data_IF_791496792801
#
_entry.id   IF_791496792801
#
_cell.length_a   1.000
_cell.length_b   1.000
_cell.length_c   1.000
_cell.angle_alpha   90.00
_cell.angle_beta   90.00
_cell.angle_gamma   90.00
#
_symmetry.space_group_name_H-M   'P 1'
#
loop_
_entity.id
_entity.type
_entity.pdbx_description
1 polymer ?
#
# COMPACT_ATOMS: atom_id res chain seq x y z
N UNK A 1 -13.89 49.95 3.13
CA UNK A 1 -14.01 48.95 2.63
C UNK A 1 -12.49 48.13 3.23
N UNK A 2 -10.97 48.92 3.04
CA UNK A 2 -10.51 48.28 3.38
C UNK A 2 -9.91 48.00 4.93
N UNK A 3 -11.03 48.18 5.89
CA UNK A 3 -11.12 48.50 7.10
C UNK A 3 -11.23 46.62 7.64
N UNK A 4 -12.03 45.97 6.32
CA UNK A 4 -12.57 45.07 6.78
C UNK A 4 -11.92 43.55 6.69
N UNK A 5 -11.17 43.92 5.86
CA UNK A 5 -9.95 42.81 5.18
C UNK A 5 -8.42 42.31 5.74
N UNK A 6 -8.49 43.92 6.91
CA UNK A 6 -7.35 43.73 7.59
C UNK A 6 -6.74 42.88 8.51
N UNK A 7 -7.55 42.45 9.47
CA UNK A 7 -7.53 40.71 10.28
C UNK A 7 -7.30 39.67 9.83
N UNK A 8 -7.53 39.57 8.77
CA UNK A 8 -7.82 38.01 7.85
C UNK A 8 -6.37 37.39 7.77
N UNK A 9 -5.02 38.22 7.44
CA UNK A 9 -3.66 37.96 7.48
C UNK A 9 -3.73 36.94 5.86
N UNK A 10 -4.45 37.87 5.17
CA UNK A 10 -4.74 37.32 3.54
C UNK A 10 -3.70 38.18 2.27
N UNK A 11 -3.19 37.41 2.00
CA UNK A 11 -1.81 37.57 1.18
C UNK A 11 -2.29 38.52 -0.14
N UNK A 12 -1.98 39.88 -0.58
CA UNK A 12 -1.77 40.71 -0.97
C UNK A 12 -2.35 40.41 -2.39
N UNK A 13 -2.21 39.07 -2.76
CA UNK A 13 -2.75 38.73 -4.10
C UNK A 13 -4.18 38.32 -4.18
N UNK A 14 -4.51 37.54 -2.68
CA UNK A 14 -5.97 37.40 -2.68
C UNK A 14 -7.03 38.48 -2.88
N UNK A 15 -6.50 39.60 -1.72
CA UNK A 15 -7.36 41.24 -1.30
C UNK A 15 -7.41 41.52 -3.04
N UNK A 16 -6.35 41.47 -3.90
CA UNK A 16 -6.65 42.11 -5.32
C UNK A 16 -7.60 41.10 -5.96
N UNK A 17 -7.60 39.57 -6.25
CA UNK A 17 -8.33 39.16 -6.70
C UNK A 17 -9.79 39.67 -6.40
N UNK A 18 -10.02 39.35 -4.56
CA UNK A 18 -11.31 39.96 -4.14
C UNK A 18 -12.04 40.96 -4.75
N UNK A 19 -11.08 41.94 -4.33
CA UNK A 19 -11.31 43.45 -5.21
C UNK A 19 -11.71 43.41 -6.57
N UNK A 20 -10.87 42.57 -7.45
CA UNK A 20 -11.30 42.88 -8.99
C UNK A 20 -12.84 42.26 -8.76
N UNK A 21 -12.63 40.99 -8.60
CA UNK A 21 -14.16 40.41 -8.53
C UNK A 21 -15.38 41.08 -8.69
N UNK A 22 -15.41 41.79 -7.27
CA UNK A 22 -16.47 42.55 -6.65
C UNK A 22 -16.68 43.48 -7.64
N UNK A 23 -15.45 44.28 -7.76
CA UNK A 23 -15.59 45.26 -9.15
C UNK A 23 -16.34 44.61 -10.83
N UNK A 24 -15.82 44.03 -11.30
CA UNK A 24 -17.03 43.47 -12.23
C UNK A 24 -18.17 43.12 -11.85
N UNK A 25 -18.32 42.23 -10.96
CA UNK A 25 -19.63 42.34 -10.40
C UNK A 25 -20.73 43.36 -10.50
N UNK A 26 -20.23 44.36 -9.56
CA UNK A 26 -20.67 45.90 -9.36
C UNK A 26 -20.90 46.38 -11.11
N UNK A 27 -20.16 46.22 -11.94
CA UNK A 27 -19.72 46.68 -13.04
C UNK A 27 -21.24 45.56 -13.79
N UNK A 28 -21.61 44.56 -13.68
CA UNK A 28 -22.14 44.10 -14.44
C UNK A 28 -23.87 44.45 -14.16
N UNK A 29 -24.04 44.89 -12.61
CA UNK A 29 -25.13 44.99 -12.14
C UNK A 29 -25.15 46.72 -12.49
N UNK A 30 -24.70 47.59 -12.78
CA UNK A 30 -25.02 48.54 -12.80
C UNK A 30 -25.05 48.69 -14.45
N UNK A 31 -25.23 47.73 -15.21
CA UNK A 31 -24.99 48.01 -16.55
C UNK A 31 -26.60 47.50 -16.80
N UNK A 32 -27.00 46.37 -15.64
CA UNK A 32 -28.39 45.69 -16.07
C UNK A 32 -29.34 46.82 -15.56
N UNK A 33 -28.87 47.77 -14.25
CA UNK A 33 -29.89 48.94 -14.04
C UNK A 33 -29.82 50.14 -14.98
N UNK A 34 -28.84 50.22 -15.55
CA UNK A 34 -28.84 51.29 -16.78
C UNK A 34 -29.54 50.51 -17.94
N UNK A 35 -29.80 49.76 -18.17
CA UNK A 35 -30.54 48.82 -19.62
C UNK A 35 -32.21 48.58 -19.15
N UNK A 36 -32.31 48.41 -17.60
CA UNK A 36 -33.78 48.66 -16.99
C UNK A 36 -34.30 50.22 -17.38
N UNK A 37 -33.08 51.11 -16.59
CA UNK A 37 -33.73 52.13 -16.84
C UNK A 37 -34.26 52.73 -17.95
N UNK A 38 -33.55 52.95 -19.75
CA UNK A 38 -33.53 53.16 -20.54
C UNK A 38 -34.64 52.03 -21.28
N UNK A 39 -35.32 51.42 -20.43
CA UNK A 39 -36.97 51.09 -20.83
C UNK A 39 -36.47 49.84 -21.53
N UNK A 40 -35.33 49.01 -21.45
CA UNK A 40 -35.45 47.32 -22.05
C UNK A 40 -36.08 46.64 -21.19
N UNK A 41 -36.51 45.37 -21.89
CA UNK A 41 -37.16 44.30 -21.28
C UNK A 41 -35.76 43.56 -20.35
N UNK A 42 -35.60 43.37 -19.34
CA UNK A 42 -34.81 42.57 -18.71
C UNK A 42 -35.13 41.06 -18.69
N UNK A 43 -36.35 40.55 -19.61
CA UNK A 43 -36.90 39.63 -19.28
C UNK A 43 -36.05 38.40 -20.45
N UNK A 44 -35.88 39.01 -21.44
CA UNK A 44 -34.87 38.30 -22.24
C UNK A 44 -33.63 37.98 -22.12
N UNK A 45 -32.74 39.38 -20.98
CA UNK A 45 -31.32 38.98 -20.61
C UNK A 45 -31.69 38.30 -19.49
N UNK A 46 -32.56 37.77 -18.67
CA UNK A 46 -32.74 36.97 -17.80
C UNK A 46 -32.91 35.27 -18.27
N UNK A 47 -33.53 34.80 -19.09
CA UNK A 47 -33.37 33.84 -20.08
C UNK A 47 -31.86 33.81 -20.19
N UNK A 48 -31.21 34.40 -21.14
CA UNK A 48 -29.86 34.14 -21.54
C UNK A 48 -28.79 33.88 -20.05
N UNK A 49 -29.08 34.89 -19.28
CA UNK A 49 -28.41 34.85 -18.34
C UNK A 49 -28.60 33.52 -16.92
N UNK A 50 -29.78 33.21 -17.35
CA UNK A 50 -30.04 31.48 -16.93
C UNK A 50 -29.45 30.30 -17.46
N UNK A 51 -29.56 30.60 -18.92
CA UNK A 51 -28.69 29.56 -19.70
C UNK A 51 -27.21 29.51 -19.32
N UNK A 52 -26.50 30.63 -19.27
CA UNK A 52 -25.51 31.02 -18.58
C UNK A 52 -24.86 30.18 -17.43
N UNK A 53 -25.88 31.20 -16.34
CA UNK A 53 -25.88 30.46 -14.83
C UNK A 53 -25.80 29.23 -15.21
N UNK A 54 -26.44 28.10 -15.59
CA UNK A 54 -26.20 26.45 -15.60
C UNK A 54 -24.92 26.58 -16.10
N UNK A 55 -24.58 26.63 -17.35
CA UNK A 55 -23.62 26.14 -17.53
C UNK A 55 -22.37 26.82 -16.42
N UNK A 56 -22.18 28.04 -16.24
CA UNK A 56 -21.30 28.32 -15.19
C UNK A 56 -21.38 27.30 -13.91
N UNK A 57 -22.54 26.87 -13.60
CA UNK A 57 -22.81 26.08 -12.35
C UNK A 57 -22.14 25.00 -12.52
N UNK A 58 -22.48 23.84 -13.94
CA UNK A 58 -21.75 22.91 -14.35
C UNK A 58 -19.93 22.83 -14.67
N UNK A 59 -19.28 24.28 -14.90
CA UNK A 59 -17.95 24.34 -14.60
C UNK A 59 -17.57 24.42 -13.61
N UNK A 60 -18.28 25.15 -12.50
CA UNK A 60 -18.01 25.12 -11.17
C UNK A 60 -17.93 24.29 -9.85
N UNK A 61 -19.00 23.22 -10.31
CA UNK A 61 -19.23 22.18 -9.82
C UNK A 61 -18.34 21.46 -8.76
N UNK A 62 -16.97 20.85 -9.78
CA UNK A 62 -15.90 20.34 -8.99
C UNK A 62 -15.73 20.92 -7.77
N UNK A 63 -15.41 22.70 -8.30
CA UNK A 63 -14.60 23.21 -7.12
C UNK A 63 -15.58 23.37 -5.80
N UNK A 64 -17.05 24.00 -6.09
CA UNK A 64 -17.90 23.63 -5.25
C UNK A 64 -17.92 22.36 -4.02
N UNK A 65 -18.21 21.15 -4.97
CA UNK A 65 -18.06 19.74 -4.19
C UNK A 65 -16.82 20.01 -3.00
N UNK A 66 -15.65 20.14 -4.01
CA UNK A 66 -14.26 19.98 -2.67
C UNK A 66 -14.64 21.07 -1.80
N UNK A 67 -15.20 22.18 -2.07
CA UNK A 67 -15.02 22.95 -1.25
C UNK A 67 -16.32 22.56 0.01
N UNK A 68 -17.53 21.70 -0.37
CA UNK A 68 -18.46 21.80 0.43
C UNK A 68 -17.53 20.26 1.51
N UNK A 69 -17.63 19.73 0.87
CA UNK A 69 -16.21 18.12 0.89
C UNK A 69 -15.22 18.79 2.22
N UNK A 70 -14.91 19.76 1.75
CA UNK A 70 -13.73 20.33 3.29
C UNK A 70 -14.45 21.10 4.18
N UNK A 71 -15.55 21.35 4.18
CA UNK A 71 -15.98 21.96 5.13
C UNK A 71 -16.79 20.75 6.27
N UNK A 72 -17.34 19.61 5.77
CA UNK A 72 -17.93 18.53 6.41
C UNK A 72 -16.25 17.71 6.75
N UNK A 73 -15.28 17.66 6.35
CA UNK A 73 -14.16 16.98 6.56
C UNK A 73 -13.94 18.07 8.23
N UNK A 74 -13.55 19.22 7.79
CA UNK A 74 -13.63 20.30 9.10
C UNK A 74 -14.43 20.05 10.32
N UNK A 75 -15.82 19.76 10.02
CA UNK A 75 -16.70 19.63 11.26
C UNK A 75 -16.86 18.45 11.79
N UNK A 76 -17.00 17.14 11.36
CA UNK A 76 -17.20 15.94 11.02
C UNK A 76 -15.92 15.27 11.81
N UNK A 77 -14.55 15.65 10.94
CA UNK A 77 -13.30 15.19 11.20
C UNK A 77 -13.36 13.57 11.06
N UNK A 78 -13.45 12.82 10.28
CA UNK A 78 -13.61 11.57 9.82
C UNK A 78 -12.18 11.55 9.71
N UNK A 79 -11.09 12.28 9.44
CA UNK A 79 -9.63 12.25 9.78
C UNK A 79 -9.33 13.92 9.84
N UNK A 80 -8.15 13.50 10.27
CA UNK A 80 -7.35 14.42 11.36
C UNK A 80 -5.72 14.64 10.85
N UNK A 81 -5.08 15.92 10.89
CA UNK A 81 -3.75 16.04 11.12
C UNK A 81 -3.35 14.92 11.93
N UNK A 82 -2.21 14.75 11.24
CA UNK A 82 -1.04 13.40 11.83
C UNK A 82 -1.69 11.94 11.66
N UNK A 83 -3.00 11.49 11.44
CA UNK A 83 -3.90 10.56 10.88
C UNK A 83 -3.24 9.74 9.69
N UNK A 84 -2.79 8.26 9.80
CA UNK A 84 -2.63 7.50 8.56
C UNK A 84 -3.85 7.57 8.01
N UNK A 85 -3.73 7.19 6.72
CA UNK A 85 -4.86 7.12 5.67
C UNK A 85 -4.62 6.77 4.53
N UNK A 86 -5.67 5.74 3.74
CA UNK A 86 -5.84 5.06 2.35
C UNK A 86 -6.92 5.63 1.91
N UNK A 87 -6.48 6.58 0.65
CA UNK A 87 -7.70 6.76 -0.08
C UNK A 87 -7.44 7.27 -1.54
N UNK A 88 -8.00 6.67 -2.43
CA UNK A 88 -8.14 6.68 -3.96
C UNK A 88 -6.53 6.03 -4.22
N UNK A 89 -6.43 4.69 -3.47
CA UNK A 89 -5.28 4.20 -3.72
C UNK A 89 -3.77 4.72 -2.73
N UNK A 90 -3.81 5.89 -2.39
CA UNK A 90 -2.76 6.83 -2.10
C UNK A 90 -2.74 6.74 -0.09
N UNK A 91 -1.25 5.84 -0.36
CA UNK A 91 -1.36 5.76 1.10
C UNK A 91 0.09 7.08 1.82
N UNK A 92 -0.54 7.45 2.87
CA UNK A 92 0.42 8.50 3.48
C UNK A 92 -0.34 9.08 5.04
N UNK A 93 0.42 9.92 5.64
CA UNK A 93 -0.05 10.82 6.88
C UNK A 93 -0.46 11.85 6.16
N UNK A 94 -2.01 12.54 6.95
CA UNK A 94 -2.72 13.50 6.61
C UNK A 94 -1.50 14.69 7.28
N UNK A 95 -1.11 15.76 6.31
CA UNK A 95 -0.25 16.92 7.17
C UNK A 95 -0.87 18.12 6.86
N UNK A 96 -1.95 18.38 6.27
CA UNK A 96 -3.00 19.53 6.10
C UNK A 96 -4.34 19.38 5.21
N UNK A 97 -5.05 19.94 5.91
CA UNK A 97 -6.50 19.99 5.41
C UNK A 97 -6.74 21.31 5.20
N UNK A 98 -7.14 21.30 4.06
CA UNK A 98 -7.13 22.81 3.54
C UNK A 98 -8.89 22.82 2.39
N UNK A 99 -8.98 24.58 2.19
CA UNK A 99 -10.46 24.42 1.59
C UNK A 99 -11.17 23.46 0.87
N UNK A 100 -10.33 23.34 -0.47
CA UNK A 100 -10.41 22.28 -1.34
C UNK A 100 -9.62 21.02 -1.61
N UNK A 101 -8.36 20.56 -1.16
CA UNK A 101 -7.44 19.46 -0.74
C UNK A 101 -6.84 18.82 0.54
N UNK A 102 -6.59 17.92 0.63
CA UNK A 102 -6.12 17.58 1.80
C UNK A 102 -4.27 17.19 1.09
N UNK A 103 -3.50 17.55 1.90
CA UNK A 103 -2.12 17.12 1.59
C UNK A 103 -1.89 15.74 2.38
N UNK A 104 -1.84 14.95 1.50
CA UNK A 104 -0.91 13.55 2.59
C UNK A 104 0.50 13.25 1.82
N UNK A 105 1.23 13.15 3.04
CA UNK A 105 2.53 12.80 3.24
C UNK A 105 2.81 10.78 2.81
N UNK A 106 3.22 11.04 1.55
CA UNK A 106 3.64 9.07 1.43
C UNK A 106 4.63 9.07 2.02
N UNK A 107 4.93 7.25 2.36
CA UNK A 107 6.50 6.94 2.94
C UNK A 107 7.46 7.33 2.04
N UNK A 108 7.28 7.62 0.71
CA UNK A 108 8.58 7.94 -0.13
C UNK A 108 8.97 9.49 0.24
N UNK A 109 7.82 10.20 0.86
CA UNK A 109 8.33 11.32 1.03
C UNK A 109 7.57 12.62 0.15
N UNK A 110 7.44 11.82 -0.32
CA UNK A 110 6.07 12.86 -1.58
C UNK A 110 5.09 13.82 -0.93
N UNK A 111 4.48 14.48 -1.36
CA UNK A 111 3.60 15.72 -1.23
C UNK A 111 2.34 14.92 -2.21
N UNK A 112 1.14 14.47 -2.07
CA UNK A 112 0.21 14.01 -2.75
C UNK A 112 -1.10 14.89 -2.19
N UNK A 113 -1.21 15.89 -3.03
CA UNK A 113 -2.63 16.51 -2.69
C UNK A 113 -4.10 16.14 -3.28
N UNK A 114 -4.61 15.48 -2.67
CA UNK A 114 -5.93 14.73 -2.62
C UNK A 114 -7.12 15.51 -2.67
N UNK A 115 -8.17 16.03 -3.42
CA UNK A 115 -9.01 16.71 -3.71
C UNK A 115 -10.60 15.98 -2.37
N UNK A 116 -10.95 16.98 -1.35
CA UNK A 116 -11.34 16.71 -0.41
C UNK A 116 -12.83 15.79 -0.45
N UNK A 117 -13.25 15.94 -2.05
CA UNK A 117 -14.48 15.17 -2.52
C UNK A 117 -13.98 13.69 -1.98
N UNK A 118 -12.87 13.23 -2.39
CA UNK A 118 -12.23 11.50 -2.18
C UNK A 118 -12.85 11.25 -0.78
N UNK A 119 -12.46 12.07 0.30
CA UNK A 119 -12.00 11.82 1.56
C UNK A 119 -14.27 11.50 1.72
N UNK A 120 -14.84 12.47 1.34
CA UNK A 120 -16.28 12.27 1.62
C UNK A 120 -16.84 11.42 0.61
N UNK A 121 -16.72 11.11 -1.20
CA UNK A 121 -17.25 10.32 -1.65
C UNK A 121 -16.98 8.90 -1.88
N UNK A 122 -15.69 8.25 -1.22
CA UNK A 122 -15.26 7.46 -1.68
C UNK A 122 -14.68 6.59 0.10
N UNK A 123 -14.30 5.47 0.03
CA UNK A 123 -13.97 4.69 1.32
C UNK A 123 -12.62 5.19 1.50
N UNK A 124 -12.48 5.67 2.67
CA UNK A 124 -11.30 5.91 3.48
C UNK A 124 -11.02 5.01 4.46
N UNK A 125 -9.78 4.51 4.70
CA UNK A 125 -9.37 3.32 5.59
C UNK A 125 -8.16 4.19 6.34
N UNK A 126 -8.56 4.71 7.87
CA UNK A 126 -8.20 5.20 8.40
C UNK A 126 -7.59 4.38 9.45
N UNK A 127 -6.32 4.57 9.70
CA UNK A 127 -5.56 3.35 10.24
C UNK A 127 -5.44 4.17 11.83
N UNK A 128 -5.65 5.27 12.38
CA UNK A 128 -5.17 5.86 13.58
C UNK A 128 -6.51 6.52 14.42
N UNK A 129 -7.79 6.38 13.42
CA UNK A 129 -8.98 7.31 14.31
C UNK A 129 -9.50 6.85 15.43
N UNK A 130 -9.19 5.55 15.66
CA UNK A 130 -9.98 5.30 17.44
C UNK A 130 -8.44 5.31 18.18
N UNK A 131 -7.04 4.06 17.40
CA UNK A 131 -5.83 3.87 18.61
C UNK A 131 -4.82 3.62 17.52
N UNK A 132 -4.11 3.53 17.63
CA UNK A 132 -2.70 3.27 16.89
C UNK A 132 -2.29 2.09 16.73
N UNK A 133 -3.00 0.95 17.31
CA UNK A 133 -2.98 -0.22 17.53
C UNK A 133 -3.34 -1.12 15.83
N UNK A 134 -1.91 -1.81 15.72
CA UNK A 134 -1.79 -2.66 14.10
C UNK A 134 -1.83 -4.11 14.38
N UNK A 135 -2.37 -4.66 13.80
CA UNK A 135 -2.08 -6.01 13.31
C UNK A 135 -1.12 -6.14 12.29
N UNK A 136 0.08 -6.86 12.83
CA UNK A 136 0.99 -7.56 11.72
C UNK A 136 0.42 -8.92 11.60
N UNK A 137 0.34 -9.33 10.21
CA UNK A 137 -0.08 -10.52 9.57
C UNK A 137 1.57 -11.06 9.05
N UNK A 138 2.35 -12.51 9.51
CA UNK A 138 3.88 -12.94 9.15
C UNK A 138 2.95 -14.30 8.70
N UNK A 139 2.98 -14.58 6.98
CA UNK A 139 2.86 -16.11 6.28
C UNK A 139 4.25 -16.97 6.61
N UNK A 140 3.92 -17.71 7.08
CA UNK A 140 5.50 -18.96 7.31
C UNK A 140 4.99 -19.87 6.66
N UNK A 141 5.68 -20.56 5.84
CA UNK A 141 5.76 -21.91 4.83
C UNK A 141 6.36 -22.82 6.38
N UNK A 142 6.14 -23.77 6.38
CA UNK A 142 7.24 -25.33 6.82
C UNK A 142 6.85 -26.36 5.97
N UNK A 143 8.24 -27.17 6.03
CA UNK A 143 8.12 -28.43 5.25
C UNK A 143 7.06 -29.63 6.03
N UNK A 144 6.30 -30.09 5.00
CA UNK A 144 5.86 -31.23 5.34
C UNK A 144 6.35 -32.11 6.47
N UNK A 145 5.72 -33.14 7.25
CA UNK A 145 6.41 -33.50 8.37
C UNK A 145 6.96 -32.60 9.50
N UNK A 146 6.91 -31.42 9.48
CA UNK A 146 7.06 -31.18 10.92
C UNK A 146 5.89 -30.98 11.83
N UNK A 147 6.54 -31.01 13.16
CA UNK A 147 4.95 -31.08 13.81
C UNK A 147 4.45 -29.55 14.55
N UNK A 148 2.99 -29.67 13.72
CA UNK A 148 2.32 -28.52 13.55
C UNK A 148 2.56 -28.14 14.93
N UNK A 149 2.40 -28.57 16.05
CA UNK A 149 2.08 -28.00 17.77
C UNK A 149 3.32 -27.45 18.14
N UNK A 150 4.39 -27.90 17.83
CA UNK A 150 5.80 -27.26 17.93
C UNK A 150 5.87 -26.48 17.10
N UNK A 151 5.77 -26.07 16.19
CA UNK A 151 5.62 -24.56 15.19
C UNK A 151 4.91 -23.64 15.51
N UNK A 152 3.48 -23.83 16.11
CA UNK A 152 2.98 -22.90 16.74
C UNK A 152 3.26 -22.49 18.26
N UNK A 153 3.79 -23.24 18.52
CA UNK A 153 4.33 -22.92 19.77
C UNK A 153 5.31 -22.02 19.90
N UNK A 154 6.45 -22.57 19.04
CA UNK A 154 7.44 -21.29 18.35
C UNK A 154 6.73 -20.01 18.13
N UNK A 155 6.28 -20.17 17.19
CA UNK A 155 5.77 -18.75 16.69
C UNK A 155 5.21 -18.09 17.54
N UNK A 156 4.43 -18.22 18.83
CA UNK A 156 3.54 -17.63 19.83
C UNK A 156 4.62 -17.48 20.61
N UNK A 157 5.91 -18.04 20.96
CA UNK A 157 7.04 -17.94 21.97
C UNK A 157 7.77 -16.41 21.31
N UNK A 158 8.28 -16.83 20.10
CA UNK A 158 9.03 -15.51 19.62
C UNK A 158 7.77 -14.43 19.60
N UNK A 159 6.36 -14.31 19.13
CA UNK A 159 5.70 -13.11 19.37
C UNK A 159 5.62 -12.66 20.79
N UNK A 160 5.64 -13.58 21.64
CA UNK A 160 5.95 -13.32 23.36
C UNK A 160 6.73 -12.76 23.72
N UNK A 161 7.60 -12.87 23.18
CA UNK A 161 9.09 -12.65 23.46
C UNK A 161 9.55 -11.28 22.68
N UNK A 162 9.00 -10.55 21.88
CA UNK A 162 9.09 -9.37 21.40
C UNK A 162 8.56 -8.37 21.97
N UNK A 163 9.40 -7.38 22.65
CA UNK A 163 8.60 -6.33 23.66
C UNK A 163 7.63 -5.12 22.82
N UNK A 164 7.66 -5.16 21.70
CA UNK A 164 6.96 -3.98 21.12
C UNK A 164 5.49 -4.77 20.83
N UNK A 165 5.74 -6.57 20.51
CA UNK A 165 4.41 -7.06 20.08
C UNK A 165 2.86 -6.73 21.87
N UNK A 166 2.00 -6.58 21.72
CA UNK A 166 1.19 -6.46 22.51
C UNK A 166 0.67 -8.04 23.01
N UNK A 167 0.02 -7.48 24.78
CA UNK A 167 -0.27 -8.80 25.29
C UNK A 167 -1.62 -9.29 25.42
N UNK A 168 -2.44 -7.98 24.81
CA UNK A 168 -4.11 -7.65 24.53
C UNK A 168 -4.24 -6.74 23.87
N UNK A 169 -4.73 -7.31 22.03
CA UNK A 169 -4.78 -8.74 22.24
C UNK A 169 -3.62 -9.50 22.21
N UNK A 170 -3.79 -10.73 22.62
CA UNK A 170 -2.66 -11.74 22.24
C UNK A 170 -2.29 -11.76 20.86
N UNK A 171 -1.48 -12.46 20.68
CA UNK A 171 -1.04 -13.30 19.24
C UNK A 171 -1.46 -14.29 19.39
N UNK A 172 -1.73 -14.08 17.95
CA UNK A 172 -2.13 -16.02 17.54
C UNK A 172 -2.01 -16.29 16.59
N UNK A 173 -1.70 -17.46 16.18
CA UNK A 173 -1.11 -18.24 15.16
C UNK A 173 -2.25 -19.65 14.20
N UNK A 174 -2.42 -19.05 12.97
CA UNK A 174 -3.04 -19.93 12.56
C UNK A 174 -2.45 -20.83 11.41
N UNK A 175 -2.89 -22.25 11.21
CA UNK A 175 -2.87 -23.03 9.93
C UNK A 175 -3.75 -22.69 8.73
N UNK A 176 -3.05 -22.48 7.60
CA UNK A 176 -4.08 -21.99 6.58
C UNK A 176 -4.49 -22.62 5.67
N UNK A 177 -3.40 -23.54 4.97
CA UNK A 177 -3.66 -24.50 4.44
C UNK A 177 -2.30 -25.36 4.21
N UNK A 178 -2.36 -26.65 3.13
CA UNK A 178 -1.66 -27.24 2.93
C UNK A 178 -1.12 -27.36 1.46
N UNK A 179 -0.38 -26.51 0.92
CA UNK A 179 0.04 -26.50 -0.16
C UNK A 179 0.85 -27.23 -0.98
N UNK A 180 1.15 -27.11 -1.87
CA UNK A 180 1.98 -28.13 -2.92
C UNK A 180 3.23 -28.29 -2.42
N UNK A 181 4.46 -27.41 -1.48
CA UNK A 181 5.38 -28.04 -1.18
C UNK A 181 5.78 -27.38 0.43
N UNK A 182 4.43 -27.07 1.25
CA UNK A 182 4.62 -26.22 2.54
C UNK A 182 3.25 -26.54 2.90
N UNK A 183 2.92 -26.36 4.67
CA UNK A 183 2.04 -26.55 5.63
C UNK A 183 2.44 -24.78 5.69
N UNK A 184 1.41 -23.90 5.25
CA UNK A 184 1.38 -22.45 5.64
C UNK A 184 0.73 -22.25 7.17
N UNK A 185 1.44 -21.71 7.57
CA UNK A 185 0.75 -21.00 8.94
C UNK A 185 0.83 -19.02 8.89
N UNK A 186 0.08 -18.78 9.40
CA UNK A 186 -0.19 -17.09 9.81
C UNK A 186 0.28 -16.77 10.77
N UNK A 187 1.32 -15.95 11.70
CA UNK A 187 1.70 -15.37 12.84
C UNK A 187 0.79 -13.81 12.66
N UNK A 188 0.01 -13.94 13.68
CA UNK A 188 -0.61 -12.14 13.83
C UNK A 188 0.20 -12.15 15.52
N UNK A 189 0.80 -10.71 14.89
CA UNK A 189 0.80 -10.05 16.30
C UNK A 189 0.11 -8.62 16.00
N UNK A 190 0.01 -8.03 17.09
CA UNK A 190 -0.26 -6.68 17.69
C UNK A 190 0.35 -6.14 18.05
N UNK A 191 0.74 -4.52 17.73
CA UNK A 191 1.60 -3.52 18.00
C UNK A 191 0.75 -2.03 18.35
N UNK A 192 1.55 -1.51 19.52
CA UNK A 192 0.89 -0.12 19.69
C UNK A 192 0.73 0.88 18.58
N UNK A 193 2.13 0.66 18.11
CA UNK A 193 2.59 1.90 17.02
C UNK A 193 2.90 1.93 15.64
N UNK A 194 1.62 2.18 14.92
CA UNK A 194 1.74 1.73 13.57
C UNK A 194 2.78 2.25 12.81
N UNK A 195 3.85 3.45 13.30
CA UNK A 195 5.14 3.38 12.62
C UNK A 195 6.49 2.41 12.66
N UNK A 196 6.07 1.60 13.73
CA UNK A 196 7.10 0.63 13.75
C UNK A 196 6.83 -0.79 13.19
N UNK A 197 5.51 -0.61 12.61
CA UNK A 197 5.09 -1.65 11.51
C UNK A 197 6.50 -2.70 10.88
N UNK A 198 7.05 -2.02 10.34
CA UNK A 198 8.47 -2.53 9.41
C UNK A 198 9.47 -2.92 9.87
N UNK A 199 9.51 -2.18 11.51
CA UNK A 199 11.02 -2.53 12.20
C UNK A 199 10.86 -3.89 12.95
N UNK A 200 9.07 -3.68 13.44
CA UNK A 200 9.00 -5.17 14.36
C UNK A 200 8.32 -6.58 13.28
N UNK A 201 8.07 -6.55 12.41
CA UNK A 201 8.06 -7.13 11.21
C UNK A 201 9.29 -7.46 10.93
N UNK A 202 10.23 -7.32 10.97
CA UNK A 202 11.71 -7.34 10.57
C UNK A 202 12.42 -8.21 11.25
N UNK A 203 11.87 -7.74 12.92
CA UNK A 203 12.53 -8.15 13.99
C UNK A 203 11.68 -9.84 14.47
N UNK A 204 10.53 -9.57 14.07
CA UNK A 204 9.49 -11.28 14.23
C UNK A 204 10.37 -12.32 13.25
N UNK A 205 10.80 -11.89 11.57
CA UNK A 205 11.00 -12.56 10.75
C UNK A 205 12.14 -12.83 10.95
N UNK A 206 13.14 -12.26 11.47
CA UNK A 206 14.80 -12.79 12.27
C UNK A 206 14.23 -13.45 13.17
N UNK A 207 13.75 -13.55 13.93
CA UNK A 207 13.60 -14.36 15.29
C UNK A 207 12.99 -15.41 15.25
N UNK A 208 12.12 -16.01 14.54
CA UNK A 208 11.38 -16.75 13.69
C UNK A 208 12.77 -17.84 12.87
N UNK A 209 13.37 -17.16 12.27
CA UNK A 209 14.20 -17.79 11.43
C UNK A 209 15.28 -18.51 12.74
N UNK A 210 15.73 -17.81 13.25
CA UNK A 210 16.53 -18.24 14.75
C UNK A 210 16.13 -19.29 15.19
N UNK A 211 14.99 -18.96 15.89
CA UNK A 211 14.30 -20.36 16.88
C UNK A 211 13.60 -21.54 15.83
N UNK A 212 13.47 -21.29 14.35
CA UNK A 212 13.56 -22.38 13.48
C UNK A 212 14.56 -23.34 13.07
N UNK A 213 16.06 -22.25 13.18
CA UNK A 213 16.96 -22.98 13.54
C UNK A 213 17.39 -23.83 14.67
N UNK A 214 17.11 -23.25 15.54
CA UNK A 214 17.66 -24.19 16.94
C UNK A 214 16.73 -25.43 17.72
N UNK A 215 15.20 -25.17 16.87
CA UNK A 215 14.10 -26.05 16.85
C UNK A 215 14.20 -27.14 15.96
N UNK A 216 14.41 -27.13 14.53
CA UNK A 216 15.09 -27.80 13.93
C UNK A 216 13.77 -28.17 12.88
N UNK A 217 12.94 -26.79 12.78
CA UNK A 217 11.76 -27.04 11.99
C UNK A 217 12.72 -26.29 10.82
N UNK A 218 12.38 -26.99 9.47
CA UNK A 218 13.00 -27.13 8.24
C UNK A 218 11.67 -25.36 7.33
N UNK A 219 12.25 -24.88 6.68
CA UNK A 219 11.96 -24.20 5.54
C UNK A 219 11.42 -24.84 4.28
N UNK A 220 10.69 -25.12 3.81
CA UNK A 220 10.81 -26.20 2.74
C UNK A 220 11.62 -25.00 1.24
N UNK A 221 12.19 -25.88 0.73
CA UNK A 221 12.57 -25.99 -0.60
C UNK A 221 11.51 -26.02 -1.90
N UNK A 222 11.20 -25.52 -3.09
CA UNK A 222 10.45 -25.58 -4.05
C UNK A 222 10.68 -27.17 -4.05
N UNK A 223 10.10 -28.39 -4.09
CA UNK A 223 9.89 -29.50 -4.57
C UNK A 223 9.53 -29.93 -5.37
N UNK A 224 10.14 -30.52 -6.54
CA UNK A 224 9.89 -31.06 -7.80
C UNK A 224 10.08 -32.67 -8.05
N UNK A 225 8.98 -33.40 -7.89
CA UNK A 225 8.88 -34.63 -8.43
C UNK A 225 9.32 -35.27 -9.64
N UNK A 226 10.20 -35.39 -10.19
CA UNK A 226 10.79 -35.79 -11.72
C UNK A 226 10.72 -37.34 -11.94
N UNK A 227 9.25 -37.57 -12.55
CA UNK A 227 9.25 -39.04 -12.55
C UNK A 227 10.02 -39.69 -14.11
N UNK A 228 10.83 -40.15 -14.09
CA UNK A 228 11.54 -40.60 -15.66
C UNK A 228 10.94 -41.52 -16.12
N UNK A 229 9.92 -41.72 -16.80
CA UNK A 229 9.13 -43.02 -17.44
C UNK A 229 9.32 -43.53 -18.33
N UNK A 230 10.81 -43.22 -18.69
CA UNK A 230 11.35 -44.24 -19.77
C UNK A 230 13.31 -44.16 -19.81
N UNK A 231 13.08 -44.82 -18.51
CA UNK A 231 14.83 -45.65 -18.39
C UNK A 231 15.32 -46.97 -19.19
N UNK A 232 14.53 -47.00 -20.22
CA UNK A 232 15.22 -48.24 -21.14
C UNK A 232 16.67 -48.34 -21.25
N UNK A 233 16.77 -47.25 -22.00
CA UNK A 233 18.30 -47.04 -22.73
C UNK A 233 19.10 -46.91 -21.58
N UNK A 234 18.79 -46.19 -20.52
CA UNK A 234 19.50 -46.37 -19.88
C UNK A 234 20.36 -47.42 -18.86
N UNK A 235 19.35 -48.16 -18.42
CA UNK A 235 19.21 -49.03 -18.19
C UNK A 235 20.11 -50.40 -19.02
N UNK A 236 19.86 -50.35 -20.57
CA UNK A 236 20.41 -51.00 -21.39
C UNK A 236 22.05 -49.84 -21.44
N UNK A 237 22.70 -49.27 -21.28
CA UNK A 237 23.54 -48.56 -21.27
C UNK A 237 24.53 -48.97 -19.72
N UNK A 238 23.63 -48.98 -18.56
CA UNK A 238 24.51 -49.45 -17.73
C UNK A 238 24.89 -51.28 -17.66
N UNK A 239 23.95 -51.34 -17.65
CA UNK A 239 24.13 -53.39 -18.27
C UNK A 239 25.40 -53.30 -19.11
N UNK A 240 25.53 -52.21 -20.25
CA UNK A 240 26.87 -52.19 -21.55
C UNK A 240 27.85 -51.81 -20.78
N UNK A 241 27.75 -51.16 -20.00
CA UNK A 241 29.15 -50.67 -19.00
C UNK A 241 29.17 -51.50 -18.02
N UNK A 242 28.74 -52.32 -17.26
CA UNK A 242 29.22 -53.35 -16.19
C UNK A 242 29.40 -54.84 -16.51
N UNK A 243 29.05 -55.00 -18.37
CA UNK A 243 29.36 -56.09 -18.74
C UNK A 243 31.16 -56.61 -18.71
N UNK A 244 31.69 -57.65 -18.25
CA UNK A 244 32.88 -58.05 -18.01
C UNK A 244 33.55 -57.60 -19.76
N UNK A 245 32.78 -57.97 -20.39
CA UNK A 245 33.27 -57.33 -21.50
C UNK A 245 33.82 -56.39 -22.11
N UNK A 246 33.73 -55.08 -21.42
CA UNK A 246 34.11 -53.50 -21.65
C UNK A 246 35.00 -53.42 -19.95
N UNK A 247 34.99 -54.52 -19.64
CA UNK A 247 36.27 -54.57 -18.59
C UNK A 247 37.85 -54.35 -19.27
N UNK A 248 37.91 -55.38 -20.37
CA UNK A 248 38.94 -55.65 -21.24
C UNK A 248 39.49 -54.81 -21.86
N UNK A 249 38.46 -53.52 -22.24
CA UNK A 249 38.66 -52.96 -23.10
C UNK A 249 39.65 -51.53 -22.11
N UNK A 250 39.32 -50.96 -21.01
CA UNK A 250 39.39 -49.77 -20.40
C UNK A 250 40.95 -50.67 -19.54
N UNK A 251 41.50 -52.17 -19.95
CA UNK A 251 42.73 -52.32 -19.20
C UNK A 251 43.56 -52.12 -20.42
N UNK A 252 43.71 -52.02 -21.33
CA UNK A 252 44.51 -51.96 -22.60
C UNK A 252 45.07 -50.40 -22.70
N UNK A 253 44.56 -49.50 -22.62
CA UNK A 253 44.48 -48.05 -23.13
C UNK A 253 45.57 -47.42 -22.30
N UNK A 254 46.34 -48.32 -21.18
CA UNK A 254 47.29 -47.17 -20.37
C UNK A 254 48.55 -47.81 -20.50
N UNK A 255 48.80 -48.62 -21.58
CA UNK A 255 50.13 -49.57 -21.93
C UNK A 255 50.71 -48.55 -23.07
N UNK A 256 50.34 -47.52 -23.56
CA UNK A 256 51.16 -46.76 -25.05
C UNK A 256 50.76 -45.40 -25.01
N UNK A 257 50.62 -44.91 -23.55
CA UNK A 257 50.96 -43.65 -23.09
C UNK A 257 52.56 -43.46 -22.66
N UNK A 258 53.50 -44.67 -22.58
CA UNK A 258 54.99 -44.59 -22.01
C UNK A 258 56.23 -44.24 -22.90
N UNK A 259 55.74 -44.61 -24.05
CA UNK A 259 57.04 -44.49 -25.16
C UNK A 259 57.16 -43.65 -26.07
N UNK A 260 56.14 -42.28 -25.89
CA UNK A 260 56.59 -40.83 -26.34
C UNK A 260 57.06 -39.55 -25.83
N UNK A 261 58.00 -39.94 -25.32
CA UNK A 261 58.20 -39.08 -24.07
C UNK A 261 59.72 -39.43 -23.95
N UNK A 262 60.85 -39.77 -25.17
CA UNK A 262 62.11 -39.94 -24.79
C UNK A 262 62.38 -39.90 -27.02
N UNK A 263 62.47 -38.86 -27.22
CA UNK A 263 63.46 -38.02 -28.37
C UNK A 263 63.25 -36.78 -28.48
#
# INVERSE_FOLDING_TARGET
DARVLLPAGISGGVRNSIRTGIGYIGIVIAALMAFSYAGFSLSNIAIIAGALSVGIGFGLQTLVNNFVSGLILLAERPIRVGDMVVVGGEEGYVRKISVRSTVLESFDGAHVLVPNSYFVAEKVKNWTFRNNIRRIALPIGVAYGSDARQVQATLLKVAADNPDVLKTPAPAVTLDEFASASVNFTLYAFIADITKTGSVRTQLAMAILEAFNETGIVIPFGQTDVTIRQMDWLRDLIADYGSPANARHAGNGSRSASSIAAE
#
